data_IF_513087911819
#
_entry.id   IF_513087911819
#
_cell.length_a   1.000
_cell.length_b   1.000
_cell.length_c   1.000
_cell.angle_alpha   90.00
_cell.angle_beta   90.00
_cell.angle_gamma   90.00
#
_symmetry.space_group_name_H-M   'P 1'
#
loop_
_entity.id
_entity.type
_entity.pdbx_description
1 polymer ?
#
# COMPACT_ATOMS: atom_id res chain seq x y z
N UNK A 1 10.89 18.07 -8.10
CA UNK A 1 10.49 18.16 -7.21
C UNK A 1 8.42 17.38 -7.48
N UNK A 2 7.84 17.84 -8.31
CA UNK A 2 6.57 17.94 -9.00
C UNK A 2 6.24 16.39 -9.57
N UNK A 3 7.55 16.68 -10.43
CA UNK A 3 6.91 15.61 -11.31
C UNK A 3 7.32 14.08 -10.72
N UNK A 4 8.23 13.59 -10.00
CA UNK A 4 8.43 12.67 -8.97
C UNK A 4 7.52 12.20 -8.19
N UNK A 5 6.52 13.02 -7.11
CA UNK A 5 6.00 13.04 -6.62
C UNK A 5 4.83 12.59 -7.57
N UNK A 6 4.18 13.36 -8.48
CA UNK A 6 3.28 12.87 -9.81
C UNK A 6 3.29 11.54 -9.97
N UNK A 7 4.50 10.79 -10.55
CA UNK A 7 4.90 9.79 -10.99
C UNK A 7 4.66 8.49 -10.15
N UNK A 8 5.28 8.90 -9.01
CA UNK A 8 4.71 7.94 -7.74
C UNK A 8 3.28 7.72 -7.52
N UNK A 9 2.59 9.01 -7.52
CA UNK A 9 1.20 8.83 -6.95
C UNK A 9 0.49 7.81 -8.29
N UNK A 10 0.76 8.47 -9.53
CA UNK A 10 0.16 7.53 -10.47
C UNK A 10 0.31 5.73 -10.42
N UNK A 11 2.05 5.76 -10.42
CA UNK A 11 2.12 4.55 -10.29
C UNK A 11 1.57 3.87 -8.82
N UNK A 12 1.73 5.16 -7.62
CA UNK A 12 0.61 3.53 -6.62
C UNK A 12 -0.69 3.57 -7.11
N UNK A 13 -1.19 4.64 -7.70
CA UNK A 13 -3.06 4.77 -8.18
C UNK A 13 -2.82 3.47 -9.25
N UNK A 14 -1.71 3.02 -10.16
CA UNK A 14 -2.18 2.09 -11.62
C UNK A 14 -2.06 1.16 -10.21
N UNK A 15 -1.17 0.34 -9.77
CA UNK A 15 -0.75 -0.26 -9.27
C UNK A 15 -2.20 -1.18 -8.06
N UNK A 16 -3.13 0.19 -7.68
CA UNK A 16 -4.14 -0.60 -6.71
C UNK A 16 -5.05 -0.52 -7.91
N UNK A 17 -5.48 -0.22 -8.78
CA UNK A 17 -6.56 -0.16 -9.97
C UNK A 17 -6.32 -1.51 -10.75
N UNK A 18 -4.81 -1.86 -10.97
CA UNK A 18 -4.89 -2.32 -12.08
C UNK A 18 -5.00 -4.32 -11.58
N UNK A 19 -5.23 -4.82 -10.42
CA UNK A 19 -6.05 -5.83 -10.09
C UNK A 19 -7.44 -6.10 -10.01
N UNK A 20 -7.81 -4.58 -9.97
CA UNK A 20 -9.39 -4.47 -10.25
C UNK A 20 -10.04 -4.75 -12.20
N UNK A 21 -9.19 -3.84 -12.46
CA UNK A 21 -9.02 -3.86 -13.85
C UNK A 21 -9.18 -5.54 -14.33
N UNK A 22 -8.20 -6.33 -13.61
CA UNK A 22 -7.94 -7.77 -14.42
C UNK A 22 -9.00 -8.38 -14.13
N UNK A 23 -9.33 -8.95 -13.03
CA UNK A 23 -11.07 -9.19 -12.29
C UNK A 23 -11.61 -8.81 -13.20
N UNK A 24 -12.39 -7.54 -13.47
CA UNK A 24 -12.88 -7.28 -14.57
C UNK A 24 -12.60 -8.38 -16.18
N UNK A 25 -11.41 -7.95 -16.30
CA UNK A 25 -11.44 -8.77 -17.46
C UNK A 25 -11.07 -10.23 -17.55
N UNK A 26 -11.06 -10.93 -16.19
CA UNK A 26 -11.34 -12.64 -15.69
C UNK A 26 -12.95 -12.57 -15.72
N UNK A 27 -14.24 -11.90 -15.74
CA UNK A 27 -15.24 -11.71 -15.77
C UNK A 27 -15.88 -11.61 -17.10
N UNK A 28 -14.93 -11.24 -17.91
CA UNK A 28 -15.89 -11.23 -19.20
C UNK A 28 -14.86 -12.18 -20.06
N UNK A 29 -13.89 -12.19 -19.79
CA UNK A 29 -12.95 -13.59 -20.44
C UNK A 29 -14.02 -15.38 -20.08
N UNK A 30 -14.85 -14.94 -18.30
CA UNK A 30 -15.41 -16.15 -18.39
C UNK A 30 -16.64 -16.11 -18.97
N UNK A 31 -17.35 -15.02 -18.92
CA UNK A 31 -18.85 -14.64 -19.47
C UNK A 31 -18.55 -15.30 -21.10
N UNK A 32 -17.48 -15.19 -21.83
CA UNK A 32 -17.35 -15.57 -23.34
C UNK A 32 -16.81 -16.96 -23.55
N UNK A 33 -16.81 -17.66 -22.34
CA UNK A 33 -16.43 -19.20 -22.63
C UNK A 33 -14.96 -19.18 -22.81
N UNK A 34 -14.31 -17.95 -22.65
CA UNK A 34 -12.55 -18.48 -23.20
C UNK A 34 -11.69 -18.94 -21.97
N UNK A 35 -11.97 -19.90 -21.31
CA UNK A 35 -11.31 -20.94 -20.14
C UNK A 35 -9.88 -20.53 -19.87
N UNK A 36 -9.10 -21.09 -21.31
CA UNK A 36 -7.56 -20.81 -21.12
C UNK A 36 -7.43 -19.27 -20.83
N UNK A 37 -8.25 -18.00 -21.28
CA UNK A 37 -7.61 -16.99 -21.12
C UNK A 37 -7.95 -16.47 -19.99
N UNK A 38 -9.30 -16.79 -19.11
CA UNK A 38 -9.63 -16.71 -18.21
C UNK A 38 -8.79 -16.82 -17.08
N UNK A 39 -8.13 -18.44 -17.14
CA UNK A 39 -7.09 -18.87 -16.26
C UNK A 39 -5.88 -17.90 -16.48
N UNK A 40 -4.98 -17.86 -17.38
CA UNK A 40 -4.34 -16.69 -17.21
C UNK A 40 -4.58 -15.52 -17.28
N UNK A 41 -5.29 -14.77 -17.02
CA UNK A 41 -6.41 -13.83 -16.74
C UNK A 41 -6.05 -13.29 -14.93
N UNK A 42 -6.03 -14.99 -14.44
CA UNK A 42 -6.39 -15.36 -13.16
C UNK A 42 -5.02 -15.09 -12.01
N UNK A 43 -4.07 -16.01 -13.23
CA UNK A 43 -2.42 -15.93 -12.75
C UNK A 43 -1.70 -14.73 -12.58
N UNK A 44 -2.15 -13.60 -13.81
CA UNK A 44 -1.47 -12.19 -14.33
C UNK A 44 -2.05 -11.18 -12.72
N UNK A 45 -3.86 -11.54 -12.37
CA UNK A 45 -3.99 -10.97 -11.17
C UNK A 45 -3.74 -11.36 -9.99
N UNK A 46 -3.42 -12.89 -9.57
CA UNK A 46 -2.85 -13.42 -8.38
C UNK A 46 -1.26 -12.29 -8.43
N UNK A 47 -0.47 -12.63 -9.58
CA UNK A 47 1.08 -11.54 -9.26
C UNK A 47 0.65 -10.35 -9.03
N UNK A 48 -0.50 -9.71 -9.57
CA UNK A 48 -0.69 -8.15 -9.33
C UNK A 48 -0.79 -7.67 -8.24
N UNK A 49 -1.85 -9.07 -7.72
CA UNK A 49 -2.27 -8.68 -5.78
C UNK A 49 -1.07 -8.90 -5.00
N UNK A 50 -0.25 -9.66 -5.47
CA UNK A 50 1.27 -10.19 -5.04
C UNK A 50 2.02 -8.91 -4.47
N UNK A 51 1.96 -7.98 -5.60
CA UNK A 51 2.90 -6.95 -6.07
C UNK A 51 2.16 -5.57 -5.23
N UNK A 52 0.62 -5.65 -5.64
CA UNK A 52 -0.07 -4.47 -4.34
C UNK A 52 0.45 -4.80 -3.23
N UNK A 53 0.12 -6.13 -2.55
CA UNK A 53 0.63 -6.10 -1.05
C UNK A 53 1.81 -5.72 -1.08
N UNK A 54 3.09 -6.23 -1.83
CA UNK A 54 4.33 -5.93 -1.23
C UNK A 54 4.35 -4.12 -1.25
N UNK A 55 3.84 -3.53 -2.31
CA UNK A 55 4.18 -1.97 -2.60
C UNK A 55 3.15 -1.76 -0.95
N UNK A 56 1.98 -2.11 -0.99
CA UNK A 56 0.85 -1.59 0.29
C UNK A 56 1.92 -1.46 1.60
N UNK A 57 2.53 -3.01 1.99
CA UNK A 57 3.33 -3.46 2.87
C UNK A 57 4.47 -2.57 2.97
N UNK A 58 5.57 -2.26 1.80
CA UNK A 58 6.15 -1.13 1.94
C UNK A 58 6.02 0.34 2.52
N UNK A 59 5.12 0.64 1.81
CA UNK A 59 4.34 2.27 2.14
C UNK A 59 3.57 2.40 2.85
N UNK A 60 3.14 1.40 3.99
CA UNK A 60 2.70 1.49 5.50
C UNK A 60 3.79 1.00 6.29
N UNK A 61 4.74 0.66 6.36
CA UNK A 61 6.26 0.44 6.79
C UNK A 61 6.95 1.57 7.32
N UNK A 62 7.68 2.29 5.95
CA UNK A 62 7.96 3.00 5.31
C UNK A 62 7.30 4.67 5.70
N UNK A 63 5.71 4.46 5.11
CA UNK A 63 5.44 5.73 5.29
C UNK A 63 4.90 5.96 6.98
N UNK A 64 4.68 4.90 8.07
CA UNK A 64 4.42 4.49 9.29
C UNK A 64 5.44 5.09 10.17
N UNK A 65 7.15 4.69 9.54
CA UNK A 65 8.36 5.22 10.22
C UNK A 65 8.33 6.61 10.08
N UNK A 66 8.46 6.66 9.18
CA UNK A 66 8.40 8.39 8.72
C UNK A 66 7.34 9.52 9.79
N UNK A 67 5.99 8.56 9.61
CA UNK A 67 4.67 9.68 10.42
C UNK A 67 5.45 9.86 11.96
N UNK A 68 5.76 9.01 12.41
CA UNK A 68 6.47 8.09 13.78
C UNK A 68 7.52 9.43 14.10
N UNK A 69 8.62 9.57 12.75
CA UNK A 69 9.65 9.89 12.97
C UNK A 69 9.12 11.84 13.25
N UNK A 70 8.47 12.24 12.48
CA UNK A 70 7.85 13.51 12.43
C UNK A 70 6.94 14.07 13.49
N UNK A 71 5.96 12.90 14.35
CA UNK A 71 5.68 13.16 15.24
C UNK A 71 6.03 13.54 16.57
N UNK A 72 7.50 12.44 16.82
CA UNK A 72 8.45 12.88 17.44
C UNK A 72 8.98 14.11 17.61
N UNK A 73 10.09 14.71 16.10
CA UNK A 73 10.16 15.73 16.11
C UNK A 73 9.52 17.18 16.17
N UNK A 74 8.65 17.11 16.13
CA UNK A 74 7.25 18.33 16.32
C UNK A 74 6.68 18.08 17.42
N UNK A 75 6.67 16.85 18.17
CA UNK A 75 6.55 16.85 19.97
C UNK A 75 7.82 17.35 20.62
N UNK A 76 9.20 17.51 20.31
CA UNK A 76 10.27 17.93 20.81
C UNK A 76 10.03 19.80 20.41
N UNK A 77 9.33 19.90 19.53
CA UNK A 77 9.78 21.28 19.29
C UNK A 77 8.45 22.15 19.81
N UNK A 78 7.31 21.89 20.08
CA UNK A 78 5.85 22.11 20.41
C UNK A 78 6.37 22.07 21.91
N UNK A 79 5.94 23.62 22.68
CA UNK A 79 5.99 23.85 24.06
C UNK A 79 4.37 24.27 24.65
N UNK A 80 3.84 23.47 25.36
CA UNK A 80 2.44 23.21 26.14
C UNK A 80 1.31 22.22 24.99
N UNK A 81 0.00 22.20 25.49
CA UNK A 81 -0.56 21.48 24.65
C UNK A 81 -1.09 21.01 23.40
N UNK A 82 -0.29 21.99 22.63
CA UNK A 82 0.53 21.83 21.04
C UNK A 82 1.10 20.63 20.62
N UNK A 83 1.22 20.01 21.68
CA UNK A 83 2.46 18.84 21.74
C UNK A 83 1.73 17.40 21.63
N UNK A 84 0.36 17.49 22.16
CA UNK A 84 -0.96 16.29 21.80
C UNK A 84 -0.92 16.44 20.83
N UNK A 85 -1.48 16.49 19.37
CA UNK A 85 -1.10 16.34 18.36
C UNK A 85 -0.14 15.03 17.52
N UNK A 86 0.82 16.12 17.61
CA UNK A 86 2.54 15.14 17.23
C UNK A 86 2.31 13.96 18.11
N UNK A 87 2.60 14.25 19.22
CA UNK A 87 2.41 12.36 20.10
C UNK A 87 1.30 11.70 19.57
N UNK A 88 0.26 12.10 19.02
CA UNK A 88 -0.65 11.21 18.66
C UNK A 88 -0.23 10.74 17.29
N UNK A 89 1.04 11.57 16.47
CA UNK A 89 1.41 10.85 15.26
C UNK A 89 2.36 9.45 15.50
N UNK A 90 3.12 9.42 16.40
CA UNK A 90 3.82 8.54 16.71
C UNK A 90 3.33 6.61 17.20
N UNK A 91 1.98 6.55 18.06
CA UNK A 91 1.51 5.64 17.85
C UNK A 91 0.81 5.40 16.53
N UNK A 92 0.37 6.10 15.56
CA UNK A 92 -0.35 5.97 14.24
C UNK A 92 0.49 5.56 13.66
N UNK A 93 1.81 6.38 13.71
CA UNK A 93 2.84 5.98 12.39
C UNK A 93 3.53 4.31 12.77
N UNK A 94 3.83 3.95 14.11
CA UNK A 94 3.55 2.68 14.82
C UNK A 94 2.80 1.41 14.43
N UNK A 95 1.77 2.25 14.49
CA UNK A 95 0.58 0.65 13.90
C UNK A 95 0.70 0.67 12.61
N UNK A 96 0.72 1.54 11.63
CA UNK A 96 0.76 1.55 10.69
C UNK A 96 1.91 0.84 9.80
N UNK A 97 3.65 0.82 10.38
CA UNK A 97 4.06 0.44 10.47
C UNK A 97 4.31 -1.28 10.89
N UNK A 98 4.02 -1.32 11.88
CA UNK A 98 3.64 -3.03 12.35
C UNK A 98 2.60 -3.47 11.31
N UNK A 99 0.88 -3.33 10.87
CA UNK A 99 0.56 -3.37 9.82
C UNK A 99 1.54 -3.56 8.50
N UNK A 100 1.94 -2.91 7.95
CA UNK A 100 2.71 -2.99 7.17
C UNK A 100 4.03 -4.11 6.77
N UNK A 101 4.64 -4.10 7.84
CA UNK A 101 5.25 -5.36 8.03
C UNK A 101 4.77 -6.98 8.39
N UNK A 102 3.83 -7.09 8.96
CA UNK A 102 3.28 -8.08 9.20
C UNK A 102 2.19 -8.38 7.63
N UNK A 103 1.78 -7.54 6.54
CA UNK A 103 1.75 -7.73 5.20
C UNK A 103 2.82 -8.46 4.70
N UNK A 104 3.77 -7.62 4.62
CA UNK A 104 5.41 -8.32 4.31
C UNK A 104 5.43 -10.15 4.53
N UNK A 105 5.51 -10.07 5.96
CA UNK A 105 6.11 -11.21 6.69
C UNK A 105 5.16 -12.42 5.98
N UNK A 106 3.77 -12.27 5.70
CA UNK A 106 2.56 -13.18 5.48
C UNK A 106 2.65 -13.27 3.73
N UNK A 107 3.21 -12.23 3.26
CA UNK A 107 3.37 -12.21 1.72
C UNK A 107 4.77 -13.01 1.29
N UNK A 108 5.49 -13.13 2.28
CA UNK A 108 6.79 -14.11 2.28
C UNK A 108 6.89 -15.38 2.30
N UNK A 109 5.49 -15.78 3.34
CA UNK A 109 4.92 -17.11 3.61
C UNK A 109 3.68 -17.95 2.25
N UNK A 110 3.29 -16.65 1.41
CA UNK A 110 2.85 -17.67 0.24
C UNK A 110 3.62 -17.91 -0.92
#
# INVERSE_FOLDING_TARGET
MNLLITVVSYALIAIAIAPLLFLGFYLLAHALGLHKAAERILDACSSLLMLQGITGGVVNLLGGLALAALGLWFFLQTRGLGSVLPALLVPFGLWRSWRGLGLLIKLRQS
#
